data_IF_886500072400
#
_entry.id   IF_886500072400
#
_cell.length_a   1.000
_cell.length_b   1.000
_cell.length_c   1.000
_cell.angle_alpha   90.00
_cell.angle_beta   90.00
_cell.angle_gamma   90.00
#
_symmetry.space_group_name_H-M   'P 1'
#
loop_
_entity.id
_entity.type
_entity.pdbx_description
1 polymer ?
#
# COMPACT_ATOMS: atom_id res chain seq x y z
N UNK A 1 -35.47 0.26 -2.46
CA UNK A 1 -34.61 -0.44 -1.99
C UNK A 1 -32.56 -0.66 -2.75
N UNK A 2 -31.98 0.15 -2.09
CA UNK A 2 -30.83 0.71 -3.12
C UNK A 2 -29.54 -0.49 -2.85
N UNK A 3 -29.44 -1.22 -4.16
CA UNK A 3 -28.79 -2.05 -4.50
C UNK A 3 -27.34 -1.87 -4.29
N UNK A 4 -26.57 -2.24 -3.05
CA UNK A 4 -24.87 -2.19 -2.91
C UNK A 4 -24.32 -2.47 -4.11
N UNK A 5 -24.61 -3.27 -5.03
CA UNK A 5 -24.18 -3.52 -6.64
C UNK A 5 -24.77 -3.29 -7.60
N UNK A 6 -24.36 -2.28 -8.58
CA UNK A 6 -25.56 -1.97 -9.41
C UNK A 6 -25.44 -3.28 -10.68
N UNK A 7 -26.82 -3.11 -11.09
CA UNK A 7 -27.71 -3.81 -12.36
C UNK A 7 -26.22 -3.42 -13.50
N UNK A 8 -25.61 -4.62 -14.16
CA UNK A 8 -24.94 -4.82 -15.37
C UNK A 8 -25.75 -4.40 -16.18
N UNK A 9 -24.92 -3.74 -16.97
CA UNK A 9 -25.51 -3.05 -18.68
C UNK A 9 -24.53 -3.49 -19.69
N UNK A 10 -24.30 -4.75 -19.33
CA UNK A 10 -23.15 -5.72 -20.49
C UNK A 10 -21.79 -4.55 -20.77
N UNK A 11 -21.82 -3.53 -20.03
CA UNK A 11 -20.54 -2.94 -20.68
C UNK A 11 -21.00 -1.59 -21.87
N UNK A 12 -22.21 -1.22 -21.84
CA UNK A 12 -22.51 -0.05 -22.68
C UNK A 12 -22.45 0.92 -21.96
N UNK A 13 -22.06 1.47 -20.94
CA UNK A 13 -21.56 2.66 -20.12
C UNK A 13 -20.38 2.67 -20.11
N UNK A 14 -19.60 3.57 -20.08
CA UNK A 14 -18.44 3.58 -19.27
C UNK A 14 -18.26 4.37 -17.65
N UNK A 15 -19.78 4.64 -17.66
CA UNK A 15 -19.73 4.83 -16.02
C UNK A 15 -20.09 3.44 -14.83
N UNK A 16 -20.62 2.50 -16.01
CA UNK A 16 -21.63 1.26 -14.97
C UNK A 16 -19.83 0.11 -15.51
N UNK A 17 -19.18 -0.18 -14.80
CA UNK A 17 -17.92 -0.73 -15.14
C UNK A 17 -18.90 -2.91 -14.18
N UNK A 18 -18.62 -3.66 -14.90
CA UNK A 18 -18.93 -4.66 -14.79
C UNK A 18 -17.81 -5.98 -14.08
N UNK A 19 -17.28 -4.66 -13.88
CA UNK A 19 -15.29 -5.71 -12.85
C UNK A 19 -15.93 -5.17 -11.37
N UNK A 20 -15.84 -6.34 -10.67
CA UNK A 20 -15.75 -6.27 -9.17
C UNK A 20 -14.52 -6.35 -8.57
N UNK A 21 -14.58 -5.08 -7.80
CA UNK A 21 -13.28 -4.69 -6.99
C UNK A 21 -12.73 -5.33 -6.13
N UNK A 22 -11.60 -6.13 -5.79
CA UNK A 22 -11.43 -6.71 -4.75
C UNK A 22 -11.44 -6.20 -3.24
N UNK A 23 -12.01 -6.11 -2.65
CA UNK A 23 -11.20 -5.61 -1.41
C UNK A 23 -10.23 -6.25 -0.49
N UNK A 24 -10.49 -8.09 -0.70
CA UNK A 24 -9.54 -8.73 0.06
C UNK A 24 -9.16 -9.75 -1.58
N UNK A 25 -8.28 -10.50 -1.76
CA UNK A 25 -8.09 -11.64 -2.44
C UNK A 25 -7.08 -11.96 -1.40
N UNK A 26 -6.35 -13.95 -2.33
CA UNK A 26 -5.51 -14.62 -2.36
C UNK A 26 -4.32 -13.82 -2.49
N UNK A 27 -4.16 -13.32 -3.11
CA UNK A 27 -2.05 -13.13 -2.95
C UNK A 27 -2.26 -11.76 -1.53
N UNK A 28 -3.15 -11.16 -1.68
CA UNK A 28 -3.14 -10.29 0.12
C UNK A 28 -2.79 -10.88 0.76
N UNK A 29 -3.41 -12.37 1.12
CA UNK A 29 -3.08 -13.20 2.51
C UNK A 29 -1.95 -13.47 2.36
N UNK A 30 -1.07 -13.95 1.14
CA UNK A 30 -0.11 -14.98 1.09
C UNK A 30 1.15 -13.70 0.87
N UNK A 31 0.77 -12.55 0.67
CA UNK A 31 1.66 -11.60 1.12
C UNK A 31 1.68 -11.16 2.11
N UNK A 32 0.39 -11.18 3.60
CA UNK A 32 0.60 -10.67 4.85
C UNK A 32 1.30 -12.49 5.34
N UNK A 33 1.30 -13.23 4.89
CA UNK A 33 1.06 -14.24 5.70
C UNK A 33 3.49 -14.53 5.32
N UNK A 34 3.87 -14.07 4.25
CA UNK A 34 5.57 -13.98 3.80
C UNK A 34 5.61 -12.90 4.56
N UNK A 35 4.93 -11.55 5.03
CA UNK A 35 5.88 -10.44 5.46
C UNK A 35 5.72 -10.66 6.99
N UNK A 36 4.70 -11.29 7.83
CA UNK A 36 4.45 -12.26 8.87
C UNK A 36 5.54 -12.78 9.14
N UNK A 37 5.95 -14.18 8.34
CA UNK A 37 7.12 -14.77 8.65
C UNK A 37 8.39 -14.31 8.39
N UNK A 38 8.99 -13.31 7.30
CA UNK A 38 10.13 -12.83 7.74
C UNK A 38 9.92 -12.11 9.13
N UNK A 39 9.40 -11.21 9.72
CA UNK A 39 9.26 -10.65 10.96
C UNK A 39 9.56 -11.56 12.04
N UNK A 40 8.78 -12.69 11.85
CA UNK A 40 9.20 -14.17 12.42
C UNK A 40 10.78 -14.04 12.91
N UNK A 41 11.76 -14.04 11.69
CA UNK A 41 12.82 -14.35 11.28
C UNK A 41 12.90 -15.63 10.77
N UNK A 42 11.46 -16.17 9.92
CA UNK A 42 11.57 -17.58 9.47
C UNK A 42 11.76 -16.74 7.66
N UNK A 43 12.50 -16.30 7.62
CA UNK A 43 13.16 -15.85 6.07
C UNK A 43 13.07 -16.55 5.38
N UNK A 44 13.57 -17.49 4.70
CA UNK A 44 13.35 -19.17 4.01
C UNK A 44 11.87 -19.35 3.83
N UNK A 45 10.89 -19.37 4.89
CA UNK A 45 9.31 -19.59 4.69
C UNK A 45 9.14 -18.26 4.04
N UNK A 46 9.36 -17.05 4.46
CA UNK A 46 8.68 -15.98 3.69
C UNK A 46 8.91 -15.86 2.26
N UNK A 47 10.28 -15.80 1.87
CA UNK A 47 11.04 -16.25 0.49
C UNK A 47 9.74 -17.06 -0.93
N UNK A 48 9.79 -18.44 0.42
CA UNK A 48 8.54 -19.55 -0.54
C UNK A 48 7.25 -18.99 -0.76
N UNK A 49 6.71 -18.07 -0.10
CA UNK A 49 5.29 -17.83 -0.25
C UNK A 49 5.43 -16.80 -0.88
N UNK A 50 6.48 -15.68 -1.07
CA UNK A 50 6.73 -14.40 -2.02
C UNK A 50 7.20 -14.92 -3.39
N UNK A 51 7.82 -16.19 -3.60
CA UNK A 51 8.44 -16.75 -4.95
C UNK A 51 6.62 -17.45 -5.49
N UNK A 52 5.78 -17.59 -4.72
CA UNK A 52 4.33 -18.18 -5.13
C UNK A 52 3.58 -17.38 -6.25
N UNK A 53 4.09 -16.05 -5.75
CA UNK A 53 3.29 -14.75 -6.41
C UNK A 53 4.01 -14.65 -7.24
N UNK A 54 5.54 -14.81 -7.13
CA UNK A 54 6.26 -14.41 -8.90
C UNK A 54 5.92 -15.21 -9.71
N UNK A 55 5.73 -16.82 -9.30
CA UNK A 55 5.69 -17.77 -10.09
C UNK A 55 4.24 -17.54 -10.90
N UNK A 56 3.24 -17.36 -9.96
CA UNK A 56 1.65 -16.85 -11.04
C UNK A 56 1.83 -15.97 -11.49
N UNK A 57 2.55 -14.61 -11.17
CA UNK A 57 2.91 -13.53 -12.50
C UNK A 57 3.48 -14.05 -13.39
N UNK A 58 4.51 -14.86 -13.79
CA UNK A 58 4.94 -15.96 -14.96
C UNK A 58 4.36 -16.40 -15.58
N UNK A 59 2.95 -16.76 -15.41
CA UNK A 59 1.78 -17.90 -15.85
C UNK A 59 0.77 -16.60 -16.68
N UNK A 60 0.71 -15.83 -16.57
CA UNK A 60 0.14 -14.31 -16.94
C UNK A 60 0.10 -14.54 -18.49
N UNK A 61 -1.23 -14.10 -19.24
CA UNK A 61 -1.11 -14.19 -20.53
C UNK A 61 -1.22 -13.08 -21.32
N UNK A 62 -1.15 -11.85 -20.67
CA UNK A 62 -2.06 -10.76 -21.38
C UNK A 62 -1.08 -9.70 -21.83
N UNK A 63 0.19 -10.31 -22.49
CA UNK A 63 1.06 -9.32 -23.39
C UNK A 63 2.18 -10.14 -23.79
N UNK A 64 2.13 -9.57 -25.05
CA UNK A 64 2.79 -10.49 -26.12
C UNK A 64 4.82 -10.42 -25.84
N UNK A 65 4.90 -9.18 -25.06
CA UNK A 65 6.23 -9.03 -24.71
C UNK A 65 6.47 -8.34 -23.31
N UNK A 66 6.58 -9.11 -22.32
CA UNK A 66 6.81 -8.40 -20.43
C UNK A 66 8.10 -8.68 -20.39
N UNK A 67 8.46 -8.23 -19.27
CA UNK A 67 9.40 -8.52 -18.06
C UNK A 67 8.93 -9.80 -16.94
N UNK A 68 9.34 -10.59 -16.97
CA UNK A 68 9.12 -11.78 -15.97
C UNK A 68 10.21 -11.67 -14.66
N UNK A 69 9.24 -11.51 -13.27
CA UNK A 69 9.79 -11.48 -12.41
C UNK A 69 10.80 -13.07 -12.23
N UNK A 70 12.01 -13.07 -11.85
CA UNK A 70 12.55 -14.33 -11.19
C UNK A 70 12.59 -14.78 -9.78
N UNK A 71 12.75 -15.98 -9.44
CA UNK A 71 12.29 -16.26 -8.31
C UNK A 71 13.36 -15.31 -7.17
N UNK A 72 13.33 -14.62 -6.01
CA UNK A 72 13.94 -14.29 -5.09
C UNK A 72 14.98 -14.89 -4.34
N UNK A 73 16.29 -14.69 -4.72
CA UNK A 73 17.50 -15.45 -3.79
C UNK A 73 17.88 -16.07 -4.59
N UNK A 74 17.69 -16.40 -6.37
CA UNK A 74 18.25 -16.90 -7.44
C UNK A 74 19.00 -16.43 -8.52
N UNK A 75 19.41 -14.87 -7.97
CA UNK A 75 20.10 -13.87 -8.95
C UNK A 75 20.66 -12.87 -8.34
N UNK A 76 21.05 -13.25 -7.26
CA UNK A 76 22.43 -12.68 -6.17
C UNK A 76 21.61 -11.94 -4.85
N UNK A 77 20.29 -11.72 -5.05
CA UNK A 77 19.48 -10.92 -3.72
C UNK A 77 19.94 -11.91 -2.35
N UNK A 78 20.10 -11.25 -1.51
CA UNK A 78 20.53 -11.81 -0.12
C UNK A 78 19.70 -12.06 0.52
N UNK A 79 19.12 -13.09 1.09
CA UNK A 79 18.51 -14.39 2.35
C UNK A 79 18.28 -13.64 3.71
N UNK A 80 18.47 -11.97 4.17
CA UNK A 80 18.26 -11.49 5.36
C UNK A 80 16.58 -10.70 5.81
N UNK A 81 16.54 -11.10 6.44
CA UNK A 81 15.28 -10.37 7.23
C UNK A 81 15.10 -8.97 6.37
N UNK A 82 15.77 -7.59 6.65
CA UNK A 82 15.57 -6.57 5.84
C UNK A 82 15.21 -6.49 4.16
N UNK A 83 16.67 -7.49 3.64
CA UNK A 83 16.65 -7.70 1.91
C UNK A 83 14.78 -8.07 1.84
N UNK A 84 14.52 -9.27 2.56
CA UNK A 84 13.20 -9.96 1.93
C UNK A 84 12.29 -9.28 2.49
N UNK A 85 11.98 -8.31 3.68
CA UNK A 85 11.54 -7.20 3.58
C UNK A 85 10.73 -6.42 2.40
N UNK A 86 11.92 -5.54 2.25
CA UNK A 86 12.15 -5.09 0.94
C UNK A 86 11.54 -5.22 0.10
N UNK A 87 11.38 -7.09 -0.93
CA UNK A 87 11.37 -7.34 -1.72
C UNK A 87 9.96 -7.89 -1.30
N UNK A 88 9.19 -8.11 -0.37
CA UNK A 88 7.80 -8.19 0.08
C UNK A 88 7.30 -7.15 -0.43
N UNK A 89 7.72 -5.78 0.19
CA UNK A 89 6.97 -4.90 0.24
C UNK A 89 7.04 -3.99 -1.10
N UNK A 90 7.71 -4.43 -2.19
CA UNK A 90 7.96 -4.30 -3.41
C UNK A 90 6.73 -5.14 -4.45
N UNK A 91 7.04 -6.22 -4.32
CA UNK A 91 5.95 -7.34 -4.86
C UNK A 91 4.79 -6.78 -4.39
N UNK A 92 4.45 -6.75 -3.20
CA UNK A 92 2.64 -6.17 -2.47
C UNK A 92 2.68 -4.60 -3.46
N UNK A 93 3.27 -3.99 -4.00
CA UNK A 93 3.32 -2.69 -4.74
C UNK A 93 2.74 -3.31 -6.11
N UNK A 94 3.74 -4.02 -6.95
CA UNK A 94 3.15 -4.16 -8.30
C UNK A 94 1.81 -5.63 -8.40
N UNK A 95 1.75 -6.43 -7.05
CA UNK A 95 1.15 -7.03 -6.93
C UNK A 95 -0.51 -6.68 -7.07
N UNK A 96 -0.60 -5.54 -5.78
CA UNK A 96 -1.89 -5.30 -5.46
C UNK A 96 -1.89 -3.36 -6.25
N UNK A 97 -1.58 -3.54 -7.15
CA UNK A 97 -1.66 -1.63 -7.66
C UNK A 97 -3.12 -1.63 -8.20
N UNK A 98 -3.48 -0.74 -8.14
CA UNK A 98 -4.61 -0.08 -8.11
C UNK A 98 -5.81 -0.61 -7.12
N UNK A 99 -5.48 -1.42 -5.92
CA UNK A 99 -6.47 -1.92 -5.45
C UNK A 99 -6.25 -1.71 -3.76
N UNK A 100 -6.18 -0.04 -3.66
CA UNK A 100 -6.04 1.03 -2.62
C UNK A 100 -4.70 0.62 -1.55
N UNK A 101 -4.25 -0.20 -1.67
CA UNK A 101 -3.24 -0.92 -0.70
C UNK A 101 -2.16 0.36 -0.62
N UNK A 102 -1.33 0.91 -1.58
CA UNK A 102 -0.21 1.17 -1.64
C UNK A 102 0.13 2.23 -0.50
N UNK A 103 -1.21 3.53 -0.56
CA UNK A 103 -0.91 4.17 0.42
C UNK A 103 -0.87 3.80 2.15
N UNK A 104 -1.44 2.35 2.31
CA UNK A 104 -1.48 2.39 3.66
C UNK A 104 -0.03 1.37 3.93
N UNK A 105 0.42 0.86 2.90
CA UNK A 105 1.62 0.31 2.95
C UNK A 105 3.11 1.13 3.19
N UNK A 106 2.75 2.13 2.34
CA UNK A 106 3.99 3.29 2.51
C UNK A 106 4.20 4.24 3.93
N UNK A 107 2.44 4.54 4.24
CA UNK A 107 2.80 5.12 5.59
C UNK A 107 2.72 3.95 6.89
N UNK A 108 2.73 2.63 6.90
CA UNK A 108 3.26 2.02 7.95
C UNK A 108 4.19 1.51 7.59
N UNK A 109 5.33 1.25 6.63
CA UNK A 109 6.45 1.10 6.77
C UNK A 109 7.71 2.33 7.14
N UNK A 110 6.49 3.63 6.79
CA UNK A 110 7.68 4.66 7.39
C UNK A 110 7.38 5.20 8.59
N UNK A 111 6.60 3.93 9.59
CA UNK A 111 6.60 4.16 10.62
C UNK A 111 7.18 3.21 11.71
N UNK A 112 7.21 2.12 11.07
CA UNK A 112 8.29 0.95 11.70
C UNK A 112 9.83 1.27 11.41
N UNK A 113 10.14 2.39 10.51
CA UNK A 113 11.41 3.22 10.33
C UNK A 113 11.59 4.11 10.70
N UNK A 114 11.24 4.87 11.79
CA UNK A 114 11.02 6.23 12.14
C UNK A 114 12.21 7.22 11.84
N UNK A 115 12.09 8.32 11.03
CA UNK A 115 13.56 9.08 10.93
C UNK A 115 13.57 8.43 9.28
N UNK A 116 13.18 7.71 8.60
CA UNK A 116 13.48 6.86 7.20
C UNK A 116 13.37 7.84 6.24
N UNK A 117 12.21 8.38 6.65
CA UNK A 117 11.29 8.83 5.28
C UNK A 117 10.86 8.47 4.19
N UNK A 118 10.74 7.23 4.48
CA UNK A 118 10.49 6.00 3.27
C UNK A 118 9.02 6.20 2.84
N UNK A 119 8.04 6.84 3.61
CA UNK A 119 6.71 7.39 2.24
C UNK A 119 7.04 8.71 1.66
N UNK A 120 7.88 9.52 1.82
CA UNK A 120 8.42 10.94 1.55
C UNK A 120 9.21 10.43 -0.24
N UNK A 121 10.13 9.56 0.37
CA UNK A 121 10.79 8.99 -0.20
C UNK A 121 10.34 8.17 -1.54
N UNK A 122 9.78 7.09 -1.13
CA UNK A 122 9.25 6.49 -1.99
C UNK A 122 7.78 7.01 -3.00
N UNK A 123 7.60 8.14 -2.47
CA UNK A 123 6.67 8.64 -3.89
C UNK A 123 7.33 9.72 -4.75
N UNK A 124 8.45 10.53 -4.09
CA UNK A 124 9.35 11.12 -5.20
C UNK A 124 10.11 10.33 -6.02
N UNK A 125 10.07 8.92 -5.74
CA UNK A 125 11.41 7.62 -6.43
C UNK A 125 10.28 7.45 -7.41
N UNK A 126 9.07 6.94 -7.44
CA UNK A 126 8.50 6.40 -8.32
C UNK A 126 6.95 6.82 -8.77
N UNK A 127 6.88 8.07 -8.10
CA UNK A 127 5.48 8.79 -8.85
C UNK A 127 6.08 10.22 -9.52
N UNK A 128 6.47 10.51 -10.30
CA UNK A 128 6.83 11.46 -11.22
C UNK A 128 5.96 12.94 -11.01
N UNK A 129 4.42 12.79 -10.66
CA UNK A 129 3.55 13.33 -10.18
C UNK A 129 3.59 13.95 -8.34
N UNK A 130 4.46 13.22 -8.06
CA UNK A 130 4.12 13.24 -6.38
C UNK A 130 4.51 15.28 -5.94
N UNK A 131 5.37 15.70 -6.65
CA UNK A 131 5.60 17.26 -6.27
C UNK A 131 4.52 18.12 -7.06
N UNK A 132 4.09 17.30 -8.31
CA UNK A 132 3.38 18.30 -9.55
C UNK A 132 2.45 19.31 -9.26
N UNK A 133 1.38 18.49 -8.08
CA UNK A 133 -0.33 18.92 -7.92
C UNK A 133 -0.11 20.25 -6.30
N UNK A 134 0.68 19.70 -5.39
CA UNK A 134 1.00 20.04 -4.25
C UNK A 134 2.43 19.67 -3.73
N UNK A 135 2.59 20.46 -3.58
CA UNK A 135 4.36 19.96 -2.34
C UNK A 135 4.34 18.69 -1.33
N UNK A 136 4.98 17.74 -1.28
CA UNK A 136 4.76 16.73 -0.54
C UNK A 136 5.07 17.18 0.49
N UNK A 137 4.70 17.06 2.17
CA UNK A 137 4.75 17.19 3.63
C UNK A 137 4.47 16.05 3.93
N UNK A 138 5.26 15.59 5.07
CA UNK A 138 5.62 14.40 5.78
C UNK A 138 4.18 14.43 6.58
N UNK A 139 3.02 15.23 7.22
CA UNK A 139 1.98 15.71 8.07
C UNK A 139 0.84 15.11 6.92
N UNK A 140 1.03 15.00 5.86
CA UNK A 140 -0.61 14.50 4.85
C UNK A 140 -0.12 13.27 5.03
N UNK A 141 0.21 12.62 5.45
CA UNK A 141 0.23 10.60 6.06
C UNK A 141 -1.07 10.61 6.69
N UNK A 142 -1.39 11.35 6.96
CA UNK A 142 -3.06 11.46 7.89
C UNK A 142 -3.79 12.17 7.13
N UNK A 143 -4.88 12.11 7.06
CA UNK A 143 -6.03 12.99 6.70
C UNK A 143 -6.48 14.17 7.41
N UNK A 144 -6.98 15.36 7.02
CA UNK A 144 -7.41 16.20 8.24
C UNK A 144 -8.83 15.96 9.06
N UNK A 145 -9.00 15.81 10.37
CA UNK A 145 -9.88 16.47 10.86
C UNK A 145 -10.78 17.15 10.56
N UNK A 146 -12.38 17.03 9.79
CA UNK A 146 -13.12 17.93 9.15
C UNK A 146 -13.54 18.63 9.92
N UNK A 147 -13.15 20.41 9.61
CA UNK A 147 -13.68 21.38 10.60
C UNK A 147 -14.78 21.04 11.18
N UNK A 148 -16.22 21.11 10.47
CA UNK A 148 -17.47 20.64 11.12
C UNK A 148 -17.26 19.67 12.23
N UNK A 149 -16.55 18.56 12.84
CA UNK A 149 -16.25 18.00 13.19
C UNK A 149 -15.16 18.78 14.94
N UNK A 150 -14.40 19.46 14.28
CA UNK A 150 -13.92 20.13 15.35
C UNK A 150 -14.51 21.34 15.92
N UNK A 151 -15.30 21.75 15.44
CA UNK A 151 -16.51 22.76 15.90
C UNK A 151 -17.55 21.86 16.68
N UNK A 152 -17.99 21.26 16.40
CA UNK A 152 -18.88 20.54 17.17
C UNK A 152 -18.49 19.95 18.84
N UNK A 153 -17.32 19.61 18.38
CA UNK A 153 -16.75 18.68 19.65
C UNK A 153 -14.97 19.54 19.99
N UNK A 154 -15.19 20.25 20.77
CA UNK A 154 -14.13 21.28 21.13
C UNK A 154 -12.89 20.33 22.22
N UNK A 155 -13.60 19.29 21.79
CA UNK A 155 -12.54 18.01 22.85
C UNK A 155 -11.73 17.54 21.45
N UNK A 156 -11.62 17.76 20.47
CA UNK A 156 -11.44 17.02 19.49
C UNK A 156 -10.11 17.98 18.73
N UNK A 157 -8.77 17.60 19.17
CA UNK A 157 -7.83 18.32 18.23
C UNK A 157 -7.70 17.96 16.95
N UNK A 158 -7.00 19.15 15.86
CA UNK A 158 -6.31 18.60 14.66
C UNK A 158 -5.25 17.76 14.79
N UNK A 159 -4.84 16.95 13.06
CA UNK A 159 -3.91 16.22 13.10
C UNK A 159 -2.62 17.39 12.84
N UNK A 160 -1.30 17.32 13.36
CA UNK A 160 -0.60 17.82 13.19
C UNK A 160 -0.26 18.36 11.80
N UNK A 161 0.00 19.48 11.72
CA UNK A 161 0.49 20.36 10.23
C UNK A 161 -0.62 20.98 9.47
N UNK A 162 -2.07 20.63 10.01
CA UNK A 162 -3.28 21.23 8.95
C UNK A 162 -3.86 22.39 9.93
N UNK A 163 -3.14 23.36 10.55
CA UNK A 163 -3.79 24.05 11.74
C UNK A 163 -4.62 23.88 12.79
N UNK A 164 -5.13 24.50 13.54
CA UNK A 164 -6.46 24.71 14.55
C UNK A 164 -5.28 24.51 15.73
N UNK A 165 -6.06 23.80 16.98
CA UNK A 165 -5.25 23.67 18.34
C UNK A 165 -4.65 22.32 17.87
N UNK A 166 -3.60 22.71 18.39
CA UNK A 166 -2.64 20.95 18.75
C UNK A 166 -3.28 20.05 19.69
N UNK A 167 -3.07 18.86 19.41
CA UNK A 167 -3.37 18.01 20.28
C UNK A 167 -2.37 17.95 21.45
N UNK A 168 -2.45 17.81 22.98
CA UNK A 168 -2.08 17.29 24.01
C UNK A 168 -0.79 16.33 23.75
N UNK A 169 0.18 16.45 24.58
CA UNK A 169 1.39 15.81 24.59
C UNK A 169 0.98 14.15 24.63
N UNK A 170 1.35 13.12 24.53
CA UNK A 170 0.58 11.90 24.55
C UNK A 170 -0.81 11.02 24.25
N UNK A 171 -2.07 12.64 23.56
CA UNK A 171 -3.02 12.43 22.91
C UNK A 171 -3.06 11.96 21.51
N UNK A 172 -2.55 10.71 20.92
CA UNK A 172 -2.98 10.66 19.38
C UNK A 172 -4.77 11.01 19.29
N UNK A 173 -4.62 11.84 18.00
CA UNK A 173 -5.45 11.93 17.36
C UNK A 173 -6.74 11.15 17.08
#
# INVERSE_FOLDING_TARGET
>A
MPYKFRKTDNGLNWTRNDVDTPLYRYAEAILIYAEAQNELGNTGVAVTYLNLIRARARKGTGAETRAEPHDYGTAGETIDQPSVRDAIFMERAWELAFEAKRWFDLVRRDGEQPGSNYWYNSLLNHDPNANRAAKLVTYRKRFPIPQGQITANPSLCQNAGYGGTACPVGVQP
#
